data_IF_261629272509
#
_entry.id   IF_261629272509
#
_cell.length_a   1.000
_cell.length_b   1.000
_cell.length_c   1.000
_cell.angle_alpha   90.00
_cell.angle_beta   90.00
_cell.angle_gamma   90.00
#
_symmetry.space_group_name_H-M   'P 1'
#
loop_
_entity.id
_entity.type
_entity.pdbx_description
1 polymer ?
#
# COMPACT_ATOMS: atom_id res chain seq x y z
N UNK A 1 35.15 1.15 11.07
CA UNK A 1 34.70 1.08 10.28
C UNK A 1 33.82 0.32 10.20
N UNK A 2 31.94 0.43 10.29
CA UNK A 2 31.18 -1.07 10.95
C UNK A 2 30.37 -1.24 9.47
N UNK A 3 30.78 -2.34 9.39
CA UNK A 3 30.05 -3.13 8.04
C UNK A 3 29.00 -3.56 7.71
N UNK A 4 28.15 -2.15 7.14
CA UNK A 4 27.15 -2.77 6.65
C UNK A 4 26.83 -3.61 5.91
N UNK A 5 26.69 -4.55 6.13
CA UNK A 5 26.36 -5.85 5.64
C UNK A 5 24.81 -5.18 4.60
N UNK A 6 24.89 -5.34 3.45
CA UNK A 6 23.64 -5.19 2.46
C UNK A 6 22.36 -6.09 2.92
N UNK A 7 21.57 -5.31 3.46
CA UNK A 7 20.01 -5.90 3.90
C UNK A 7 19.64 -6.66 2.51
N UNK A 8 19.94 -8.25 2.63
CA UNK A 8 19.38 -9.28 1.65
C UNK A 8 17.69 -8.85 1.42
N UNK A 9 17.52 -7.72 0.45
CA UNK A 9 16.51 -8.33 -0.28
C UNK A 9 15.99 -9.34 -0.52
N UNK A 10 15.74 -9.99 0.47
CA UNK A 10 14.80 -11.66 0.50
C UNK A 10 14.05 -11.69 -1.25
N UNK A 11 14.34 -12.78 -2.29
CA UNK A 11 13.41 -12.50 -3.23
C UNK A 11 12.02 -12.26 -2.63
N UNK A 12 11.23 -11.15 -3.07
CA UNK A 12 10.35 -10.75 -2.78
C UNK A 12 9.44 -12.82 -2.97
N UNK A 13 9.19 -13.43 -2.19
CA UNK A 13 8.28 -14.75 -2.46
C UNK A 13 6.58 -14.37 -2.47
N UNK A 14 6.34 -14.47 -3.64
CA UNK A 14 5.04 -14.66 -4.06
C UNK A 14 3.99 -15.00 -2.83
N UNK A 15 4.58 -15.04 -1.76
CA UNK A 15 3.27 -15.32 -0.50
C UNK A 15 2.71 -14.40 0.53
N UNK A 16 1.86 -14.26 0.77
CA UNK A 16 1.04 -13.57 1.74
C UNK A 16 2.52 -13.66 3.09
N UNK A 17 2.24 -12.22 3.65
CA UNK A 17 2.95 -11.58 4.39
C UNK A 17 2.30 -12.41 5.81
N UNK A 18 3.47 -12.82 6.74
CA UNK A 18 2.78 -13.13 7.90
C UNK A 18 3.00 -12.02 8.99
N UNK A 19 2.21 -12.32 9.96
CA UNK A 19 1.91 -11.66 10.71
C UNK A 19 3.36 -10.25 11.77
N UNK A 20 3.71 -10.89 11.48
CA UNK A 20 5.15 -10.15 11.86
C UNK A 20 5.99 -9.55 10.44
N UNK A 21 5.77 -10.05 9.33
CA UNK A 21 6.08 -9.28 8.29
C UNK A 21 5.59 -8.21 8.24
N UNK A 22 4.37 -8.49 8.59
CA UNK A 22 2.65 -7.59 8.14
C UNK A 22 3.32 -5.89 9.37
N UNK A 23 3.36 -6.71 10.29
CA UNK A 23 3.68 -5.28 11.17
C UNK A 23 5.12 -4.53 11.06
N UNK A 24 5.85 -5.43 10.40
CA UNK A 24 7.15 -3.89 9.93
C UNK A 24 6.68 -4.22 8.61
N UNK A 25 6.20 -4.83 7.85
CA UNK A 25 5.81 -3.50 6.44
C UNK A 25 5.24 -2.14 6.45
N UNK A 26 4.44 -2.26 7.87
CA UNK A 26 3.28 -0.93 7.69
C UNK A 26 3.95 0.09 8.20
N UNK A 27 5.60 -0.14 9.25
CA UNK A 27 6.25 0.27 9.71
C UNK A 27 7.49 0.97 8.73
N UNK A 28 7.59 0.33 8.31
CA UNK A 28 9.21 0.35 7.28
C UNK A 28 8.75 0.85 5.87
N UNK A 29 7.90 0.29 5.21
CA UNK A 29 7.73 0.73 3.59
C UNK A 29 7.26 2.21 3.39
N UNK A 30 7.59 2.28 1.92
CA UNK A 30 7.74 3.78 1.83
C UNK A 30 6.25 4.16 1.48
N UNK A 31 5.53 3.14 1.02
CA UNK A 31 3.81 3.17 0.94
C UNK A 31 3.40 2.52 1.72
N UNK A 32 2.28 3.07 1.99
CA UNK A 32 0.61 2.06 3.46
C UNK A 32 -0.38 3.11 2.82
N UNK A 33 -0.78 2.30 2.27
CA UNK A 33 -2.36 2.35 1.59
C UNK A 33 -3.88 1.68 1.70
N UNK A 34 -4.68 2.33 1.97
CA UNK A 34 -6.07 1.66 2.09
C UNK A 34 -6.79 1.50 1.35
N UNK A 35 -7.31 0.97 0.28
CA UNK A 35 -7.74 1.34 -0.77
C UNK A 35 -8.21 -0.44 -1.43
N UNK A 36 -8.79 -0.20 -2.39
CA UNK A 36 -9.51 -1.42 -3.31
C UNK A 36 -9.22 -1.56 -5.09
N UNK A 37 -8.75 -2.74 -4.85
CA UNK A 37 -8.50 -3.06 -6.62
C UNK A 37 -9.65 -2.86 -7.73
N UNK A 38 -8.96 -1.67 -8.69
CA UNK A 38 -9.86 -1.51 -9.66
C UNK A 38 -9.65 -2.22 -10.89
N UNK A 39 -8.61 -2.74 -11.14
CA UNK A 39 -7.94 -3.81 -12.03
C UNK A 39 -6.62 -3.71 -11.84
N UNK A 40 -6.24 -5.49 -12.77
CA UNK A 40 -5.03 -5.90 -12.94
C UNK A 40 -4.91 -6.37 -14.28
N UNK A 41 -3.32 -5.81 -14.45
CA UNK A 41 -3.13 -5.98 -16.19
C UNK A 41 -1.83 -6.41 -15.98
N UNK A 42 -1.74 -7.36 -16.71
CA UNK A 42 -0.48 -8.18 -16.98
C UNK A 42 0.79 -8.02 -18.41
N UNK A 43 1.66 -7.41 -18.03
CA UNK A 43 2.41 -7.25 -19.02
C UNK A 43 3.55 -8.09 -18.97
N UNK A 44 3.47 -9.29 -19.98
CA UNK A 44 3.77 -10.06 -20.53
C UNK A 44 5.32 -10.15 -20.69
N UNK A 45 5.58 -8.89 -21.29
CA UNK A 45 6.58 -8.87 -22.30
C UNK A 45 7.92 -8.62 -20.93
N UNK A 46 7.69 -7.37 -19.60
CA UNK A 46 8.65 -7.35 -18.91
C UNK A 46 8.46 -8.27 -17.31
N UNK A 47 7.36 -9.01 -17.63
CA UNK A 47 7.37 -10.26 -16.81
C UNK A 47 6.37 -9.93 -15.24
N UNK A 48 5.97 -8.93 -15.36
CA UNK A 48 5.12 -7.84 -14.18
C UNK A 48 3.76 -7.99 -13.95
N UNK A 49 3.15 -7.77 -13.37
CA UNK A 49 1.37 -7.32 -13.25
C UNK A 49 1.39 -6.06 -12.83
N UNK A 50 0.50 -4.82 -13.19
CA UNK A 50 0.05 -3.70 -12.95
C UNK A 50 -0.92 -3.47 -11.84
N UNK A 51 -1.60 -3.11 -10.91
CA UNK A 51 -2.43 -3.27 -9.82
C UNK A 51 -3.01 -1.41 -9.76
N UNK A 52 -4.11 -1.53 -10.45
CA UNK A 52 -4.46 -0.24 -10.49
C UNK A 52 -5.63 -0.24 -9.01
N UNK A 53 -4.94 0.53 -7.94
CA UNK A 53 -5.61 0.96 -6.78
C UNK A 53 -6.51 2.41 -6.88
N UNK A 54 -7.73 2.42 -6.38
CA UNK A 54 -8.33 3.40 -5.54
C UNK A 54 -8.27 3.38 -4.12
N UNK A 55 -7.03 4.45 -3.98
CA UNK A 55 -6.96 4.78 -2.12
C UNK A 55 -8.17 5.71 -1.82
N UNK A 56 -8.21 4.92 -0.40
CA UNK A 56 -9.31 5.12 0.38
C UNK A 56 -8.75 6.34 1.71
N UNK A 57 -7.49 5.58 2.21
CA UNK A 57 -6.76 6.89 3.01
C UNK A 57 -5.31 6.63 2.05
N UNK A 58 -4.35 7.58 2.07
CA UNK A 58 -3.21 6.92 1.87
C UNK A 58 -2.53 7.41 3.65
N UNK A 59 -1.79 6.50 4.58
CA UNK A 59 -1.84 6.24 5.84
C UNK A 59 -0.17 7.00 5.11
N UNK A 60 0.74 6.56 4.41
CA UNK A 60 2.15 6.73 4.34
C UNK A 60 2.10 6.77 2.59
N UNK A 61 3.16 7.85 2.05
CA UNK A 61 3.95 7.42 0.74
C UNK A 61 5.20 8.43 0.79
N UNK A 62 5.75 8.16 0.13
CA UNK A 62 7.31 8.90 0.34
C UNK A 62 7.46 9.71 -0.75
N UNK A 63 6.79 9.44 -2.11
CA UNK A 63 6.93 10.05 -3.14
C UNK A 63 4.91 10.00 -3.60
N UNK A 64 5.32 11.04 -4.38
CA UNK A 64 3.37 11.24 -4.99
C UNK A 64 2.90 10.04 -6.01
N UNK A 65 2.93 8.97 -5.55
CA UNK A 65 2.57 7.81 -6.06
C UNK A 65 1.27 7.58 -6.36
N UNK A 66 0.28 8.06 -5.15
CA UNK A 66 -1.15 8.60 -5.35
C UNK A 66 -1.47 9.67 -5.69
N UNK A 67 -1.88 10.10 -6.94
CA UNK A 67 -2.39 11.75 -6.64
C UNK A 67 -4.22 11.20 -6.45
N UNK A 68 -4.45 12.60 -5.82
CA UNK A 68 -6.18 12.94 -5.92
C UNK A 68 -6.60 12.98 -7.46
N UNK A 69 -7.78 12.28 -7.25
CA UNK A 69 -8.47 12.20 -8.74
C UNK A 69 -9.17 13.70 -8.98
N UNK A 70 -8.68 14.13 -9.61
CA UNK A 70 -9.40 15.99 -9.96
C UNK A 70 -10.70 15.30 -10.87
N UNK A 71 -11.70 15.54 -10.10
CA UNK A 71 -12.99 15.38 -10.87
C UNK A 71 -13.12 16.68 -11.78
N UNK A 72 -13.17 16.21 -12.64
CA UNK A 72 -13.56 17.52 -13.98
C UNK A 72 -15.07 18.05 -13.80
N UNK A 73 -14.72 19.36 -13.47
CA UNK A 73 -15.55 20.76 -13.55
C UNK A 73 -16.68 21.48 -11.95
N UNK A 74 -16.30 22.68 -12.56
CA UNK A 74 -17.03 23.18 -11.98
C UNK A 74 -16.67 24.40 -10.65
N UNK A 75 -16.37 25.56 -11.02
CA UNK A 75 -16.19 26.60 -10.25
C UNK A 75 -17.09 27.10 -8.99
N UNK A 76 -16.59 27.39 -7.81
CA UNK A 76 -17.80 28.08 -6.54
C UNK A 76 -16.80 27.92 -5.57
N UNK A 77 -16.66 29.59 -5.39
CA UNK A 77 -15.75 29.72 -4.00
C UNK A 77 -16.90 29.46 -3.02
N UNK A 78 -16.28 29.52 -1.35
CA UNK A 78 -16.70 29.90 -0.44
C UNK A 78 -16.21 28.67 0.40
N UNK A 79 -15.50 29.16 1.42
CA UNK A 79 -15.95 29.18 2.60
C UNK A 79 -15.16 27.22 3.84
N UNK A 80 -15.11 27.61 4.54
CA UNK A 80 -14.36 26.66 5.67
C UNK A 80 -15.17 25.01 5.81
N UNK A 81 -14.53 24.24 6.54
CA UNK A 81 -14.92 23.09 6.78
C UNK A 81 -14.01 21.92 6.17
N UNK A 82 -13.83 21.23 6.98
CA UNK A 82 -13.84 19.44 7.07
C UNK A 82 -13.68 18.90 5.65
N UNK A 83 -12.30 18.08 5.27
CA UNK A 83 -12.33 17.16 5.14
C UNK A 83 -12.67 16.53 3.43
N UNK A 84 -11.82 17.05 2.67
CA UNK A 84 -12.43 16.46 1.05
C UNK A 84 -11.44 15.24 1.01
N UNK A 85 -11.97 13.82 1.30
CA UNK A 85 -11.19 13.14 1.36
C UNK A 85 -11.56 12.38 -0.37
N UNK A 86 -10.48 13.74 -1.07
CA UNK A 86 -10.17 13.25 -2.65
C UNK A 86 -9.68 12.24 -2.78
N UNK A 87 -10.57 10.88 -3.46
CA UNK A 87 -10.40 9.86 -3.65
C UNK A 87 -8.91 9.56 -4.64
N UNK A 88 -7.90 9.07 -4.14
CA UNK A 88 -6.50 9.39 -4.51
C UNK A 88 -6.39 7.88 -5.49
N UNK A 89 -5.90 8.25 -6.70
CA UNK A 89 -5.79 6.90 -7.58
C UNK A 89 -3.72 6.53 -7.84
N UNK A 90 -3.24 5.32 -7.97
CA UNK A 90 -2.22 4.95 -7.91
C UNK A 90 -2.27 3.54 -8.61
N UNK A 91 -0.38 3.67 -9.18
CA UNK A 91 -0.50 1.96 -9.65
C UNK A 91 0.62 1.02 -8.87
N UNK A 92 0.29 -0.25 -8.43
CA UNK A 92 1.28 -0.73 -8.19
C UNK A 92 1.72 -1.99 -8.95
N UNK A 93 3.17 -1.97 -8.89
CA UNK A 93 3.58 -3.30 -9.56
C UNK A 93 3.99 -4.66 -9.00
N UNK A 94 4.21 -5.31 -9.32
CA UNK A 94 4.32 -7.19 -8.85
C UNK A 94 4.62 -8.00 -9.92
N UNK A 95 5.70 -8.67 -9.45
CA UNK A 95 5.73 -9.46 -10.43
C UNK A 95 4.92 -10.60 -11.04
N UNK A 96 4.92 -10.97 -12.16
CA UNK A 96 3.91 -11.44 -12.69
C UNK A 96 3.52 -12.95 -11.82
N UNK A 97 4.80 -13.87 -12.05
CA UNK A 97 4.84 -14.85 -11.28
C UNK A 97 3.99 -14.72 -9.92
N UNK A 98 3.90 -13.52 -9.42
CA UNK A 98 2.87 -13.81 -7.87
C UNK A 98 1.61 -14.04 -8.23
N UNK A 99 1.18 -14.10 -9.69
CA UNK A 99 -0.26 -14.36 -10.09
C UNK A 99 -1.79 -13.19 -9.31
N UNK A 100 -1.28 -12.23 -8.79
CA UNK A 100 -2.08 -11.57 -7.87
C UNK A 100 -3.71 -11.29 -9.28
N UNK A 101 -4.71 -11.18 -8.04
CA UNK A 101 -6.18 -11.14 -9.29
C UNK A 101 -7.16 -9.89 -8.32
N UNK A 102 -7.80 -9.61 -8.95
CA UNK A 102 -8.70 -8.45 -8.15
C UNK A 102 -9.42 -9.55 -7.34
N UNK A 103 -9.69 -8.58 -5.93
CA UNK A 103 -10.68 -9.06 -4.96
C UNK A 103 -11.34 -8.12 -4.61
N UNK A 104 -12.49 -8.76 -3.17
CA UNK A 104 -13.44 -7.82 -2.97
C UNK A 104 -12.80 -7.29 -2.18
N UNK A 105 -13.47 -6.00 -1.26
CA UNK A 105 -13.50 -5.61 -0.30
C UNK A 105 -11.79 -4.54 -0.02
N UNK A 106 -11.79 -3.62 0.69
CA UNK A 106 -10.64 -3.26 0.93
C UNK A 106 -9.31 -3.86 1.15
N UNK A 107 -7.92 -3.80 1.13
CA UNK A 107 -7.02 -4.09 1.27
C UNK A 107 -6.11 -2.56 1.82
N UNK A 108 -5.04 -3.42 2.88
CA UNK A 108 -4.12 -2.49 3.03
C UNK A 108 -2.85 -2.63 2.06
N UNK A 109 -2.45 -1.64 1.10
CA UNK A 109 -1.08 -2.15 0.46
C UNK A 109 0.37 -1.40 1.20
N UNK A 110 1.07 -2.17 1.33
CA UNK A 110 2.30 -1.79 2.02
C UNK A 110 3.24 -1.77 0.09
N UNK A 111 4.70 -1.05 0.47
CA UNK A 111 5.46 -0.85 -0.61
C UNK A 111 6.41 -0.37 -0.94
N UNK A 112 7.09 -0.62 -1.35
CA UNK A 112 8.78 0.55 -1.61
C UNK A 112 8.41 1.16 -3.22
N UNK A 113 9.18 2.02 -3.05
CA UNK A 113 9.45 3.20 -4.07
C UNK A 113 10.68 2.78 -4.79
N UNK A 114 10.52 2.36 -6.59
CA UNK A 114 11.54 2.21 -7.37
C UNK A 114 11.55 3.04 -8.75
N UNK A 115 12.66 4.29 -8.41
CA UNK A 115 12.73 4.85 -9.57
C UNK A 115 11.13 5.52 -9.84
N UNK A 116 10.36 6.21 -8.55
CA UNK A 116 9.22 7.10 -9.30
C UNK A 116 8.29 5.82 -9.21
N UNK A 117 8.49 4.25 -9.41
CA UNK A 117 7.33 3.42 -9.31
C UNK A 117 7.04 2.74 -7.86
N UNK A 118 5.49 2.50 -8.08
CA UNK A 118 5.64 1.88 -6.75
C UNK A 118 5.27 0.43 -6.77
N UNK A 119 6.04 -0.27 -5.94
CA UNK A 119 6.29 -2.27 -5.98
C UNK A 119 5.52 -2.15 -4.75
N UNK A 120 4.72 -3.52 -5.01
CA UNK A 120 3.95 -4.46 -3.79
C UNK A 120 4.60 -5.25 -3.21
N UNK A 121 4.42 -5.15 -1.76
CA UNK A 121 5.01 -5.55 -0.53
C UNK A 121 4.56 -6.53 -0.05
N UNK A 122 3.30 -6.49 0.56
CA UNK A 122 1.94 -6.66 1.37
C UNK A 122 0.62 -6.32 1.06
N UNK A 123 -0.15 -7.39 0.71
CA UNK A 123 -1.78 -6.86 0.16
C UNK A 123 -2.47 -7.79 0.97
N UNK A 124 -2.73 -7.45 2.28
CA UNK A 124 -3.58 -8.08 3.11
C UNK A 124 -5.12 -7.68 3.20
N UNK A 125 -5.87 -8.23 3.15
CA UNK A 125 -7.97 -7.63 3.44
C UNK A 125 -7.20 -6.64 4.49
N UNK A 126 -7.77 -5.37 4.61
CA UNK A 126 -8.21 -4.44 5.71
C UNK A 126 -8.59 -4.98 6.98
N UNK A 127 -9.66 -6.05 7.01
CA UNK A 127 -9.81 -7.05 8.32
C UNK A 127 -9.24 -7.42 9.00
N UNK A 128 -8.06 -8.39 8.17
CA UNK A 128 -7.10 -9.14 8.55
C UNK A 128 -6.43 -8.30 9.34
N UNK A 129 -5.10 -7.49 8.79
CA UNK A 129 -4.15 -6.21 8.97
C UNK A 129 -4.90 -5.79 10.35
N UNK A 130 -6.04 -5.00 10.57
CA UNK A 130 -7.09 -4.47 11.85
C UNK A 130 -6.77 -5.21 13.09
N UNK A 131 -7.01 -6.75 12.68
CA UNK A 131 -7.46 -8.07 13.63
C UNK A 131 -5.66 -7.92 14.02
N UNK A 132 -5.03 -8.14 13.01
CA UNK A 132 -3.22 -8.47 13.38
C UNK A 132 -2.72 -7.20 14.44
N UNK A 133 -2.80 -5.96 13.68
CA UNK A 133 -2.62 -4.65 14.61
C UNK A 133 -2.87 -4.40 15.94
N UNK A 134 -4.28 -4.60 16.16
CA UNK A 134 -4.83 -3.75 17.43
C UNK A 134 -4.19 -5.47 18.09
N UNK A 135 -3.81 -6.69 17.97
CA UNK A 135 -3.19 -7.79 18.81
C UNK A 135 -2.29 -7.41 19.19
N UNK A 136 -0.76 -7.38 18.32
CA UNK A 136 0.38 -6.69 18.55
C UNK A 136 0.39 -5.42 19.11
N UNK A 137 -1.06 -3.92 19.22
CA UNK A 137 -0.92 -3.12 19.91
C UNK A 137 -1.24 -3.17 21.54
N UNK A 138 -2.09 -3.86 21.86
CA UNK A 138 -2.59 -4.69 22.98
C UNK A 138 -1.44 -5.40 23.73
N UNK A 139 -0.59 -5.91 23.42
CA UNK A 139 0.37 -6.57 23.83
C UNK A 139 1.51 -5.92 24.00
N UNK A 140 1.61 -4.69 22.96
CA UNK A 140 2.48 -3.48 23.04
C UNK A 140 4.11 -4.46 22.81
N UNK A 141 3.77 -5.16 21.11
CA UNK A 141 4.51 -5.76 20.23
C UNK A 141 4.58 -4.82 18.98
N UNK A 142 3.93 -3.66 18.72
CA UNK A 142 4.09 -2.69 17.86
C UNK A 142 5.10 -2.17 17.58
N UNK A 143 5.82 -1.80 16.76
CA UNK A 143 6.91 -0.71 16.31
C UNK A 143 6.50 0.33 15.78
N UNK A 144 5.60 0.47 15.53
CA UNK A 144 4.98 2.12 15.10
C UNK A 144 3.37 2.40 15.36
N UNK A 145 3.12 3.40 15.67
CA UNK A 145 1.52 3.85 15.66
C UNK A 145 0.58 4.30 14.49
N UNK A 146 -0.28 3.71 13.87
CA UNK A 146 -1.11 3.57 12.83
C UNK A 146 -2.44 3.98 13.21
N UNK A 147 -2.89 4.78 12.47
CA UNK A 147 -4.37 5.29 12.83
C UNK A 147 -5.28 4.23 11.63
N UNK A 148 -5.42 3.47 12.52
CA UNK A 148 -6.77 2.23 12.04
C UNK A 148 -8.02 2.02 12.28
N UNK A 149 -8.33 3.35 11.87
CA UNK A 149 -10.23 3.53 11.89
C UNK A 149 -10.71 3.38 10.76
#
# INVERSE_FOLDING_TARGET
>A
AGNVSPVSLSPVACRPCNDTELLMAVCTSDLVVKGFIKSVTHDRAHGESRVEVSALHVLRQKDQVFSPVRGGGGGGGGDGGTGRTGRAMGTLRTPLRCGVRPGDGAFLFTGSLHFGEAWLGCAPRYRDFRRVYRAAHAARRHMCEVDVD
#
